data_IF_763298684114
#
_entry.id   IF_763298684114
#
_cell.length_a   1.000
_cell.length_b   1.000
_cell.length_c   1.000
_cell.angle_alpha   90.00
_cell.angle_beta   90.00
_cell.angle_gamma   90.00
#
_symmetry.space_group_name_H-M   'P 1'
#
loop_
_entity.id
_entity.type
_entity.pdbx_description
1 polymer ?
#
# COMPACT_ATOMS: atom_id res chain seq x y z
N UNK A 1 17.30 12.41 11.56
CA UNK A 1 16.40 12.92 10.82
C UNK A 1 15.80 11.01 11.04
N UNK A 2 14.75 10.75 11.59
CA UNK A 2 14.60 9.30 11.65
C UNK A 2 14.23 8.88 10.03
N UNK A 3 14.88 7.40 9.51
CA UNK A 3 14.72 7.33 8.26
C UNK A 3 14.88 5.86 8.00
N UNK A 4 14.28 5.19 7.08
CA UNK A 4 14.37 3.80 6.63
C UNK A 4 14.81 3.93 5.20
N UNK A 5 15.39 2.60 4.89
CA UNK A 5 16.41 2.70 3.78
C UNK A 5 16.51 0.65 3.44
N UNK A 6 16.15 0.62 1.99
CA UNK A 6 16.87 -1.12 1.50
C UNK A 6 18.55 -0.81 1.59
N UNK A 7 18.84 -1.48 2.65
CA UNK A 7 20.12 -1.63 2.10
C UNK A 7 20.51 -2.73 1.83
N UNK A 8 22.01 -3.22 1.53
CA UNK A 8 22.48 -4.36 0.61
C UNK A 8 22.78 -5.40 1.65
N UNK A 9 21.60 -6.32 1.79
CA UNK A 9 21.10 -7.23 2.53
C UNK A 9 19.88 -7.33 3.71
N UNK A 10 19.86 -5.75 4.16
CA UNK A 10 19.18 -5.90 5.51
C UNK A 10 18.10 -4.57 4.92
N UNK A 11 17.27 -4.12 5.96
CA UNK A 11 16.50 -3.06 6.12
C UNK A 11 17.14 -2.01 6.80
N UNK A 12 17.13 -0.63 7.28
CA UNK A 12 17.85 -0.22 7.66
C UNK A 12 16.67 0.92 8.59
N UNK A 13 16.53 0.94 9.69
CA UNK A 13 16.28 1.86 10.04
C UNK A 13 17.08 2.80 10.67
N UNK A 14 17.17 4.23 11.11
CA UNK A 14 18.38 4.85 11.40
C UNK A 14 19.48 4.73 11.75
N UNK A 15 20.16 3.97 9.96
CA UNK A 15 20.80 3.69 9.53
C UNK A 15 21.75 1.96 10.47
N UNK A 16 20.76 1.73 11.17
CA UNK A 16 20.95 -0.32 12.17
C UNK A 16 19.95 -0.80 11.35
N UNK A 17 20.58 -1.85 11.26
CA UNK A 17 19.73 -3.36 10.59
C UNK A 17 18.58 -3.37 11.85
N UNK A 18 17.41 -3.55 10.50
CA UNK A 18 16.26 -3.87 11.46
C UNK A 18 15.66 -5.29 10.23
N UNK A 19 14.92 -6.25 11.27
CA UNK A 19 13.97 -7.00 10.87
C UNK A 19 12.25 -6.45 10.79
N UNK A 20 11.66 -6.65 9.79
CA UNK A 20 10.12 -6.22 9.25
C UNK A 20 9.59 -7.75 9.53
N UNK A 21 9.37 -8.23 10.86
CA UNK A 21 7.75 -9.25 10.95
C UNK A 21 6.37 -8.27 10.98
N UNK A 22 5.76 -8.55 10.19
CA UNK A 22 5.13 -7.94 10.17
C UNK A 22 3.08 -8.39 9.94
N UNK A 23 2.15 -8.13 10.81
CA UNK A 23 1.17 -8.85 10.46
C UNK A 23 0.06 -8.03 9.40
N UNK A 24 -0.84 -8.82 8.57
CA UNK A 24 -1.94 -7.94 8.07
C UNK A 24 -2.93 -7.75 9.07
N UNK A 25 -3.38 -6.33 8.89
CA UNK A 25 -4.76 -5.63 9.77
C UNK A 25 -5.21 -4.80 9.13
N UNK A 26 -6.20 -4.73 8.46
CA UNK A 26 -6.94 -4.04 7.76
C UNK A 26 -8.60 -3.37 8.48
N UNK A 27 -8.01 -1.98 8.28
CA UNK A 27 -8.64 -0.88 9.32
C UNK A 27 -10.14 -1.10 8.67
N UNK A 28 -10.53 -1.41 7.61
CA UNK A 28 -11.71 -1.17 7.37
C UNK A 28 -12.50 -2.48 7.36
N UNK A 29 -12.25 -3.68 7.99
CA UNK A 29 -12.54 -5.26 8.58
C UNK A 29 -12.51 -4.96 10.19
N UNK A 30 -12.31 -3.98 10.33
CA UNK A 30 -12.10 -3.84 12.31
C UNK A 30 -13.00 -2.80 12.96
N UNK A 31 -13.58 -2.64 13.55
CA UNK A 31 -13.93 -1.24 14.14
C UNK A 31 -13.16 -0.98 14.82
N UNK A 32 -13.03 0.73 14.61
CA UNK A 32 -12.01 1.51 15.56
C UNK A 32 -11.86 1.55 16.72
N UNK A 33 -12.81 0.78 17.51
CA UNK A 33 -12.63 0.82 19.07
C UNK A 33 -11.74 -0.64 19.54
N UNK A 34 -11.38 -1.45 18.61
CA UNK A 34 -10.63 -2.21 18.41
C UNK A 34 -9.37 -2.20 18.08
N UNK A 35 -8.98 -1.60 17.16
CA UNK A 35 -7.71 -1.15 16.64
C UNK A 35 -6.54 -1.30 17.69
N UNK A 36 -6.33 -0.67 18.54
CA UNK A 36 -6.06 -1.07 19.80
C UNK A 36 -5.61 -1.81 20.66
N UNK A 37 -6.30 -2.84 20.94
CA UNK A 37 -6.64 -4.05 21.02
C UNK A 37 -5.91 -5.18 19.93
N UNK A 38 -6.51 -5.26 18.62
CA UNK A 38 -5.92 -5.85 17.99
C UNK A 38 -4.38 -5.74 17.75
N UNK A 39 -3.65 -4.48 17.59
CA UNK A 39 -2.66 -4.32 17.80
C UNK A 39 -1.75 -4.56 18.38
N UNK A 40 -2.24 -4.58 20.11
CA UNK A 40 -1.67 -5.41 20.93
C UNK A 40 -1.10 -6.72 20.88
N UNK A 41 -2.49 -7.16 19.91
CA UNK A 41 -2.16 -8.86 20.33
C UNK A 41 -1.00 -9.06 18.96
N UNK A 42 -0.85 -8.47 18.00
CA UNK A 42 0.01 -8.33 17.04
C UNK A 42 1.42 -8.43 17.85
N UNK A 43 1.43 -7.57 18.76
CA UNK A 43 2.91 -7.12 19.51
C UNK A 43 3.09 -8.03 20.22
N UNK A 44 2.14 -8.87 20.77
CA UNK A 44 2.14 -9.69 22.19
C UNK A 44 3.10 -11.07 21.02
N UNK A 45 2.36 -11.86 19.94
CA UNK A 45 2.99 -12.49 19.04
C UNK A 45 4.47 -12.25 18.47
N UNK A 46 5.37 -10.99 18.93
CA UNK A 46 6.55 -10.73 18.18
C UNK A 46 6.50 -10.07 17.02
N UNK A 47 5.40 -9.81 16.56
CA UNK A 47 5.65 -8.63 15.34
C UNK A 47 5.53 -7.11 15.42
N UNK A 48 6.40 -6.36 14.59
CA UNK A 48 6.89 -5.21 15.08
C UNK A 48 6.59 -3.92 13.99
N UNK A 49 5.66 -4.46 12.98
CA UNK A 49 5.40 -3.52 11.80
C UNK A 49 3.70 -4.57 11.40
N UNK A 50 3.32 -4.12 11.02
CA UNK A 50 1.41 -3.86 10.73
C UNK A 50 1.66 -3.69 9.49
N UNK A 51 0.56 -4.56 8.35
CA UNK A 51 0.53 -3.62 6.69
C UNK A 51 -1.56 -3.96 7.21
N UNK A 52 -1.55 -2.46 5.95
CA UNK A 52 -2.96 -2.30 5.60
C UNK A 52 -3.12 -2.11 4.13
N UNK A 53 -3.94 -2.52 3.42
CA UNK A 53 -4.34 -1.93 2.04
C UNK A 53 -5.58 -0.69 3.00
N UNK A 54 -5.69 -0.09 1.63
CA UNK A 54 -6.88 1.10 1.57
C UNK A 54 -7.42 1.02 0.40
N UNK A 55 -9.12 0.21 0.51
CA UNK A 55 -9.57 0.13 -0.55
C UNK A 55 -10.52 1.49 -1.23
N UNK A 56 -10.26 2.08 -2.54
CA UNK A 56 -10.41 3.11 -2.90
C UNK A 56 -12.05 3.29 -2.94
N UNK A 57 -12.83 2.14 -3.37
CA UNK A 57 -14.39 2.28 -3.59
C UNK A 57 -15.25 2.37 -2.17
N UNK A 58 -14.93 2.04 -1.33
CA UNK A 58 -14.77 2.35 0.14
C UNK A 58 -15.26 3.93 0.39
N UNK A 59 -13.69 4.21 0.35
CA UNK A 59 -13.67 6.08 0.43
C UNK A 59 -14.45 6.87 -0.72
N UNK A 60 -14.43 6.46 -1.38
CA UNK A 60 -15.31 7.12 -2.89
C UNK A 60 -15.98 6.42 -3.48
N UNK A 61 -17.35 5.76 -2.85
CA UNK A 61 -18.47 5.10 -3.14
C UNK A 61 -18.81 5.46 -4.82
N UNK A 62 -18.64 7.20 -4.77
CA UNK A 62 -19.49 7.83 -6.02
C UNK A 62 -18.46 8.84 -6.37
N UNK A 63 -18.42 8.99 -8.20
CA UNK A 63 -17.15 10.34 -8.22
C UNK A 63 -17.91 11.06 -7.49
N UNK A 64 -16.26 11.87 -6.78
CA UNK A 64 -15.91 13.29 -5.82
C UNK A 64 -17.12 13.04 -5.09
N UNK A 65 -17.25 11.57 -4.55
CA UNK A 65 -18.16 11.80 -2.92
C UNK A 65 -17.17 10.86 -2.01
N UNK A 66 -16.33 11.61 -1.08
CA UNK A 66 -15.50 10.51 -0.17
C UNK A 66 -16.09 10.87 1.15
N UNK A 67 -15.90 9.31 1.59
CA UNK A 67 -16.72 9.00 2.92
C UNK A 67 -14.95 8.50 3.56
N UNK A 68 -15.09 9.08 5.07
CA UNK A 68 -14.03 8.76 5.95
C UNK A 68 -12.76 8.62 5.75
N UNK A 69 -12.36 9.21 4.29
CA UNK A 69 -10.43 9.33 4.10
C UNK A 69 -9.53 9.28 4.88
N UNK A 70 -10.12 10.01 6.29
CA UNK A 70 -9.15 10.37 7.26
C UNK A 70 -8.88 8.87 8.42
N UNK A 71 -9.97 7.75 8.17
CA UNK A 71 -9.89 6.86 8.73
C UNK A 71 -8.30 6.10 8.61
N UNK A 72 -7.99 5.92 8.09
CA UNK A 72 -6.56 5.36 7.49
C UNK A 72 -5.35 6.64 8.53
N UNK A 73 -5.80 7.57 8.36
CA UNK A 73 -4.68 8.34 9.41
C UNK A 73 -4.47 8.25 11.13
N UNK A 74 -6.66 7.90 11.51
CA UNK A 74 -6.62 7.27 12.70
C UNK A 74 -5.99 6.03 12.43
N UNK A 75 -6.33 5.34 11.90
CA UNK A 75 -5.58 3.81 11.95
C UNK A 75 -4.60 4.03 12.27
N UNK A 76 -3.30 4.52 11.32
CA UNK A 76 -1.79 5.37 11.81
C UNK A 76 -1.21 5.48 13.04
N UNK A 77 -2.15 6.33 13.32
CA UNK A 77 -1.85 6.94 14.43
C UNK A 77 -1.74 6.04 15.98
N UNK A 78 -2.71 5.26 16.09
CA UNK A 78 -2.95 3.69 16.45
C UNK A 78 -1.76 3.16 16.33
N UNK A 79 -1.45 2.86 15.37
CA UNK A 79 0.06 1.87 15.03
C UNK A 79 0.55 2.54 15.64
N UNK A 80 1.22 3.97 15.43
CA UNK A 80 2.27 4.55 16.21
C UNK A 80 2.41 4.26 17.69
N UNK A 81 0.89 4.78 18.19
CA UNK A 81 0.98 4.95 19.55
C UNK A 81 0.91 3.04 20.39
N UNK A 82 0.71 2.25 19.36
CA UNK A 82 1.16 1.07 19.51
C UNK A 82 2.90 0.81 19.69
N UNK A 83 3.56 1.57 19.37
CA UNK A 83 5.19 1.77 19.02
C UNK A 83 5.52 0.43 17.69
N UNK A 84 4.37 0.28 17.32
CA UNK A 84 4.52 -0.41 15.60
C UNK A 84 4.96 0.40 14.22
N UNK A 85 5.75 -0.40 13.38
CA UNK A 85 5.71 0.24 12.20
C UNK A 85 4.82 0.29 11.16
N UNK A 86 4.39 0.52 10.30
CA UNK A 86 3.18 0.33 9.03
C UNK A 86 3.79 0.34 7.37
N UNK A 87 3.47 -0.57 6.97
CA UNK A 87 3.19 -0.74 5.33
C UNK A 87 2.23 -0.51 4.72
N UNK A 88 2.36 0.43 4.18
CA UNK A 88 0.98 1.31 2.86
C UNK A 88 1.04 0.40 2.15
N UNK A 89 -0.40 -0.05 1.42
CA UNK A 89 -0.77 -0.89 0.33
C UNK A 89 -1.81 0.38 -0.08
N UNK A 90 -1.60 1.62 -0.78
CA UNK A 90 -2.78 1.69 -1.13
C UNK A 90 -3.17 1.79 -2.85
N UNK A 91 -3.09 0.48 -3.23
CA UNK A 91 -3.77 0.35 -4.71
C UNK A 91 -2.81 1.41 -5.82
N UNK A 92 -3.55 1.74 -7.26
CA UNK A 92 -4.89 1.79 -7.07
C UNK A 92 -5.76 0.21 -6.77
N UNK A 93 -5.27 -0.76 -7.35
CA UNK A 93 -5.82 -1.71 -6.98
C UNK A 93 -5.41 -2.60 -5.78
N UNK A 94 -6.11 -3.31 -4.54
CA UNK A 94 -5.59 -4.11 -4.12
C UNK A 94 -6.02 -5.41 -3.84
N UNK A 95 -6.91 -6.01 -4.44
CA UNK A 95 -7.41 -7.65 -4.43
C UNK A 95 -7.72 -7.48 -2.87
N UNK A 96 -7.39 -8.36 -2.15
CA UNK A 96 -7.45 -7.95 -0.79
C UNK A 96 -8.96 -9.15 -0.17
N UNK A 97 -9.30 -9.82 -1.05
CA UNK A 97 -10.56 -10.73 -1.27
C UNK A 97 -11.64 -9.37 -0.99
N UNK A 98 -11.27 -8.47 -1.40
CA UNK A 98 -12.48 -6.90 -1.57
C UNK A 98 -13.41 -6.78 -2.74
N UNK A 99 -14.18 -6.13 -2.85
CA UNK A 99 -15.21 -6.10 -3.71
C UNK A 99 -14.67 -5.03 -4.83
N UNK A 100 -14.51 -5.89 -5.83
CA UNK A 100 -13.68 -5.00 -7.62
C UNK A 100 -12.13 -5.12 -6.91
N UNK A 101 -11.56 -5.74 -6.76
CA UNK A 101 -10.34 -5.48 -5.79
C UNK A 101 -10.27 -3.92 -5.65
N UNK A 102 -11.06 -3.05 -4.68
CA UNK A 102 -10.95 -2.31 -4.10
C UNK A 102 -11.23 -1.27 -5.08
N UNK A 103 -11.36 -0.76 -6.75
CA UNK A 103 -11.69 0.27 -7.49
C UNK A 103 -13.10 0.59 -7.40
N UNK A 104 -13.53 1.95 -7.82
CA UNK A 104 -14.75 2.23 -7.81
C UNK A 104 -15.70 1.94 -9.17
N UNK A 105 -16.59 1.13 -8.65
CA UNK A 105 -17.51 0.53 -10.19
C UNK A 105 -17.98 2.01 -11.13
N UNK A 106 -17.99 2.86 -10.26
CA UNK A 106 -17.80 4.37 -11.51
C UNK A 106 -16.83 4.39 -12.24
N UNK A 107 -16.00 3.69 -11.87
CA UNK A 107 -14.25 3.85 -12.85
C UNK A 107 -14.23 2.75 -13.77
N UNK A 108 -14.06 1.32 -13.01
CA UNK A 108 -14.80 0.60 -13.75
C UNK A 108 -15.88 0.09 -14.82
N UNK A 109 -16.96 0.48 -14.55
CA UNK A 109 -18.09 0.02 -15.78
C UNK A 109 -17.92 1.05 -17.18
N UNK A 110 -17.00 2.74 -17.02
CA UNK A 110 -17.33 3.03 -18.31
C UNK A 110 -15.70 2.78 -18.54
N UNK A 111 -14.48 2.64 -18.06
CA UNK A 111 -13.16 1.96 -18.61
C UNK A 111 -13.04 0.67 -18.96
N UNK A 112 -14.29 -0.43 -18.30
CA UNK A 112 -14.04 -1.41 -18.44
C UNK A 112 -12.43 -2.06 -18.39
N UNK A 113 -11.95 -2.71 -19.97
CA UNK A 113 -10.28 -3.10 -19.78
C UNK A 113 -9.29 -2.02 -20.25
N UNK A 114 -9.75 -0.90 -19.89
CA UNK A 114 -8.41 0.13 -19.65
C UNK A 114 -7.96 0.73 -18.76
N UNK A 115 -8.85 0.05 -17.52
CA UNK A 115 -8.31 -0.42 -15.77
C UNK A 115 -7.19 -0.84 -16.12
N UNK A 116 -6.26 -0.41 -14.84
CA UNK A 116 -4.87 -1.05 -14.58
C UNK A 116 -4.12 -1.09 -15.84
N UNK A 117 -4.09 0.08 -17.20
CA UNK A 117 -3.49 0.88 -18.07
C UNK A 117 -2.75 1.70 -18.04
N UNK A 118 -1.47 2.14 -18.96
CA UNK A 118 -1.11 3.53 -19.51
C UNK A 118 -2.83 4.24 -19.97
N UNK A 119 -3.65 4.09 -19.61
CA UNK A 119 -4.76 4.72 -20.28
C UNK A 119 -4.77 6.49 -19.35
N UNK A 120 -5.07 7.23 -20.26
CA UNK A 120 -5.10 8.85 -19.88
C UNK A 120 -5.96 9.14 -19.06
N UNK A 121 -7.11 8.46 -18.92
CA UNK A 121 -8.39 8.65 -18.37
C UNK A 121 -8.57 7.70 -16.58
N UNK A 122 -7.84 6.77 -17.06
CA UNK A 122 -7.66 5.95 -15.60
C UNK A 122 -6.56 6.44 -14.62
N UNK A 123 -5.42 7.12 -15.57
CA UNK A 123 -4.54 7.22 -14.95
C UNK A 123 -5.13 8.20 -13.82
N UNK A 124 -5.63 9.73 -14.83
CA UNK A 124 -6.31 10.87 -14.06
C UNK A 124 -7.24 10.50 -13.21
N UNK A 125 -7.97 9.35 -12.74
CA UNK A 125 -8.57 9.20 -11.87
C UNK A 125 -7.54 8.84 -10.50
N UNK A 126 -6.82 7.93 -10.79
CA UNK A 126 -5.38 7.52 -9.56
C UNK A 126 -5.36 8.39 -9.43
N UNK A 127 -4.34 9.85 -10.11
CA UNK A 127 -4.15 10.83 -9.67
C UNK A 127 -5.01 11.48 -8.43
N UNK A 128 -5.97 11.69 -9.27
CA UNK A 128 -7.31 12.41 -8.00
C UNK A 128 -7.12 11.90 -6.82
N UNK A 129 -7.19 10.70 -6.79
CA UNK A 129 -7.67 9.40 -5.98
C UNK A 129 -5.94 9.79 -4.44
N UNK A 130 -4.85 9.51 -5.43
CA UNK A 130 -4.09 9.72 -5.25
C UNK A 130 -3.69 10.99 -3.83
N UNK A 131 -4.29 12.01 -4.60
CA UNK A 131 -3.74 13.14 -3.97
C UNK A 131 -5.03 13.52 -2.70
N UNK A 132 -5.93 13.04 -2.92
CA UNK A 132 -7.03 12.93 -1.53
C UNK A 132 -6.47 11.98 -0.79
N UNK A 133 -5.95 11.02 -0.82
CA UNK A 133 -5.76 10.01 0.35
C UNK A 133 -4.65 10.12 0.55
N UNK A 134 -3.20 10.76 0.35
CA UNK A 134 -2.08 10.14 0.54
C UNK A 134 -1.33 11.47 1.29
N UNK A 135 -2.09 12.02 1.14
CA UNK A 135 -1.83 13.07 2.67
C UNK A 135 -1.97 12.53 3.90
N UNK A 136 -2.66 11.74 4.30
CA UNK A 136 -2.72 10.75 5.15
C UNK A 136 -1.42 10.07 5.73
N UNK A 137 -1.16 9.44 4.44
CA UNK A 137 0.26 8.78 4.31
C UNK A 137 1.47 9.63 4.80
N UNK A 138 1.52 10.70 4.22
CA UNK A 138 3.11 11.78 3.70
C UNK A 138 2.98 12.17 4.99
N UNK A 139 2.28 12.38 6.09
CA UNK A 139 1.90 13.14 7.10
C UNK A 139 2.63 12.10 8.31
N UNK A 140 2.39 10.90 8.53
CA UNK A 140 2.82 9.83 8.86
C UNK A 140 4.02 9.09 8.46
N UNK A 141 4.57 9.48 7.54
CA UNK A 141 5.99 8.78 7.19
C UNK A 141 7.10 8.85 8.50
N UNK A 142 8.12 7.74 8.30
CA UNK A 142 9.12 7.36 9.51
C UNK A 142 9.87 8.85 9.25
N UNK A 143 10.54 9.65 8.24
CA UNK A 143 11.07 10.83 8.39
C UNK A 143 10.69 11.87 8.91
N UNK A 144 9.20 11.88 9.18
CA UNK A 144 8.43 12.70 9.98
C UNK A 144 7.76 12.78 11.70
N UNK A 145 8.42 11.49 11.83
CA UNK A 145 8.29 10.76 12.74
C UNK A 145 7.14 9.88 13.01
N UNK A 146 6.74 9.48 12.25
CA UNK A 146 5.69 8.55 12.27
C UNK A 146 6.04 6.98 11.76
N UNK A 147 4.62 6.01 11.74
CA UNK A 147 4.81 5.10 11.50
C UNK A 147 4.92 4.11 10.23
N UNK A 148 5.10 4.92 9.27
CA UNK A 148 4.92 4.61 7.93
C UNK A 148 6.08 3.97 7.45
N UNK A 149 6.81 3.28 7.12
CA UNK A 149 8.21 3.28 6.19
C UNK A 149 8.46 2.72 5.07
N UNK A 150 7.27 2.24 5.00
CA UNK A 150 7.30 1.48 3.10
C UNK A 150 5.48 1.69 2.52
N UNK A 151 5.90 2.06 1.34
CA UNK A 151 4.63 2.39 0.54
C UNK A 151 4.66 1.11 -0.58
N UNK A 152 3.74 0.57 -1.06
CA UNK A 152 3.12 -0.33 -1.71
C UNK A 152 2.77 0.35 -2.94
N UNK A 153 3.32 -0.29 -4.59
CA UNK A 153 2.85 -0.13 -6.19
C UNK A 153 1.94 -0.86 -6.82
N UNK A 154 1.17 -0.26 -6.87
CA UNK A 154 0.36 -1.29 -7.26
C UNK A 154 -0.16 -2.61 -6.41
N UNK A 155 -0.62 -3.56 -7.02
CA UNK A 155 -0.93 -4.60 -6.41
C UNK A 155 -0.80 -6.19 -7.57
N UNK A 156 0.11 -7.52 -7.35
CA UNK A 156 0.04 -8.37 -8.18
C UNK A 156 -0.35 -7.91 -9.54
N UNK A 157 0.59 -6.63 -9.98
CA UNK A 157 0.55 -6.19 -11.43
C UNK A 157 1.11 -7.47 -12.52
N UNK A 158 1.94 -8.25 -12.06
CA UNK A 158 2.73 -9.67 -13.34
C UNK A 158 1.49 -10.40 -12.80
N UNK A 159 0.50 -10.69 -12.68
CA UNK A 159 -0.05 -11.53 -12.22
C UNK A 159 -1.71 -10.96 -13.54
N UNK A 160 -1.36 -9.65 -13.55
CA UNK A 160 -3.10 -9.13 -14.08
C UNK A 160 -2.30 -9.08 -15.74
N UNK A 161 -1.06 -8.05 -15.97
CA UNK A 161 -0.34 -7.50 -17.43
C UNK A 161 0.82 -6.92 -16.57
N UNK A 162 1.32 -6.44 -18.19
CA UNK A 162 2.91 -6.39 -17.91
C UNK A 162 3.28 -5.03 -19.06
N UNK A 163 2.16 -3.75 -18.40
CA UNK A 163 2.47 -2.60 -18.57
C UNK A 163 3.28 -2.12 -18.01
N UNK A 164 4.73 -1.66 -18.33
CA UNK A 164 5.33 -0.83 -17.56
C UNK A 164 5.51 0.14 -17.52
N UNK A 165 5.02 1.31 -18.62
CA UNK A 165 4.88 2.50 -18.72
C UNK A 165 3.44 3.19 -17.38
N UNK A 166 2.35 2.02 -17.57
CA UNK A 166 1.23 2.30 -16.59
C UNK A 166 2.26 2.03 -15.01
N UNK A 167 2.76 1.09 -14.59
CA UNK A 167 3.82 1.01 -13.71
C UNK A 167 4.33 1.87 -12.90
N UNK A 168 5.63 2.48 -13.38
CA UNK A 168 6.16 3.99 -14.03
C UNK A 168 5.24 5.14 -13.55
N UNK A 169 4.36 5.31 -14.23
CA UNK A 169 3.20 6.63 -13.79
C UNK A 169 2.33 6.17 -12.25
N UNK A 170 2.00 4.85 -11.72
CA UNK A 170 1.56 4.55 -10.62
C UNK A 170 2.85 5.24 -9.45
N UNK A 171 4.07 5.06 -9.70
CA UNK A 171 5.32 5.20 -8.94
C UNK A 171 5.51 6.86 -9.02
N UNK A 172 5.36 7.27 -10.09
CA UNK A 172 5.59 9.02 -9.80
C UNK A 172 4.80 9.56 -9.57
N UNK A 173 3.00 8.92 -9.56
CA UNK A 173 2.69 9.60 -8.96
C UNK A 173 2.40 9.59 -7.18
N UNK A 174 2.94 8.25 -7.14
CA UNK A 174 3.21 8.38 -5.38
C UNK A 174 4.28 9.23 -4.99
N UNK A 175 5.52 9.26 -5.41
CA UNK A 175 6.32 10.53 -5.50
C UNK A 175 5.80 11.64 -5.72
N UNK A 176 4.82 12.28 -6.73
CA UNK A 176 4.05 13.41 -6.84
C UNK A 176 3.63 14.00 -5.59
N UNK A 177 2.58 12.85 -5.00
CA UNK A 177 1.73 12.96 -3.80
C UNK A 177 2.88 12.98 -2.21
N UNK A 178 3.95 12.88 -2.69
CA UNK A 178 4.57 13.59 -1.82
C UNK A 178 5.15 12.18 -0.49
N UNK A 179 5.07 11.16 -1.19
CA UNK A 179 5.70 10.28 -0.65
C UNK A 179 7.24 9.59 -0.73
N UNK A 180 7.94 9.72 0.26
CA UNK A 180 9.40 9.83 0.36
C UNK A 180 10.11 8.51 1.18
N UNK A 181 9.67 7.83 1.23
CA UNK A 181 9.93 6.20 1.87
C UNK A 181 9.92 5.46 1.24
N UNK A 182 10.80 4.09 1.25
CA UNK A 182 10.85 3.33 0.13
C UNK A 182 9.79 2.62 -0.70
N UNK A 183 9.19 2.90 -1.90
CA UNK A 183 8.23 2.12 -2.26
C UNK A 183 9.07 0.74 -2.53
N UNK A 184 7.97 -0.30 -2.46
CA UNK A 184 7.78 -2.21 -3.26
C UNK A 184 6.54 -2.27 -3.85
N UNK A 185 7.05 -3.21 -4.75
CA UNK A 185 5.94 -3.84 -5.60
C UNK A 185 5.72 -5.63 -4.67
N UNK A 186 4.91 -6.00 -4.96
CA UNK A 186 4.40 -7.60 -4.64
C UNK A 186 3.58 -8.04 -5.26
N UNK A 187 4.31 -9.12 -6.18
CA UNK A 187 4.01 -10.21 -7.48
C UNK A 187 3.75 -11.84 -6.62
N UNK A 188 3.42 -12.53 -7.49
CA UNK A 188 3.49 -13.73 -7.19
C UNK A 188 5.01 -14.48 -7.91
N UNK A 189 5.39 -15.68 -7.28
CA UNK A 189 6.62 -15.96 -7.51
C UNK A 189 7.51 -16.68 -9.10
N UNK A 190 6.40 -16.14 -10.21
CA UNK A 190 6.90 -17.06 -10.99
C UNK A 190 7.41 -15.55 -11.58
N UNK A 191 8.54 -16.16 -12.69
CA UNK A 191 9.80 -15.27 -13.75
C UNK A 191 8.70 -14.18 -14.13
N UNK A 192 7.53 -14.63 -14.70
CA UNK A 192 6.73 -13.77 -15.94
C UNK A 192 6.05 -12.91 -14.81
N UNK A 193 5.48 -13.31 -13.47
CA UNK A 193 4.86 -11.82 -12.67
C UNK A 193 5.67 -10.74 -12.36
N UNK A 194 6.73 -12.04 -11.55
CA UNK A 194 8.20 -11.08 -10.79
C UNK A 194 8.75 -9.66 -12.01
N UNK A 195 8.82 -10.10 -13.80
CA UNK A 195 9.27 -9.09 -14.65
C UNK A 195 8.00 -8.11 -15.04
N UNK A 196 6.92 -8.83 -15.24
CA UNK A 196 5.53 -7.68 -15.81
C UNK A 196 5.00 -7.00 -14.27
N UNK A 197 5.82 -7.28 -13.12
CA UNK A 197 5.38 -6.58 -11.64
C UNK A 197 6.15 -5.70 -11.38
N UNK A 198 7.32 -5.38 -11.53
CA UNK A 198 8.51 -4.74 -11.09
C UNK A 198 9.09 -3.46 -11.70
N UNK A 199 9.47 -2.51 -11.18
CA UNK A 199 9.57 -1.33 -11.64
C UNK A 199 11.17 -0.90 -11.16
N UNK A 200 12.16 -0.75 -12.35
CA UNK A 200 13.70 -0.44 -12.42
C UNK A 200 14.02 0.28 -10.73
N UNK A 201 14.44 0.68 -9.61
CA UNK A 201 14.70 1.33 -8.57
C UNK A 201 13.87 1.30 -7.26
N UNK A 202 12.75 0.18 -7.74
CA UNK A 202 11.79 -0.29 -7.03
C UNK A 202 12.10 -1.64 -6.22
N UNK A 203 11.69 -1.86 -4.69
CA UNK A 203 11.96 -3.61 -4.31
C UNK A 203 11.14 -3.99 -4.70
N UNK A 204 11.40 -4.90 -5.16
CA UNK A 204 10.46 -6.05 -6.07
C UNK A 204 10.36 -7.18 -5.02
N UNK A 205 9.20 -7.62 -4.42
CA UNK A 205 8.67 -8.86 -3.49
C UNK A 205 8.02 -9.90 -4.11
N UNK A 206 8.05 -10.90 -3.45
CA UNK A 206 7.42 -12.23 -3.72
C UNK A 206 6.44 -12.77 -2.88
N UNK A 207 5.04 -13.17 -3.08
CA UNK A 207 4.13 -13.64 -2.75
C UNK A 207 4.40 -15.30 -3.07
N UNK A 208 4.15 -15.80 -1.67
CA UNK A 208 4.76 -17.38 -1.51
C UNK A 208 3.41 -17.94 -1.11
N UNK A 209 3.00 -18.62 -1.56
CA UNK A 209 2.24 -20.02 -0.60
C UNK A 209 2.76 -20.94 0.13
N UNK A 210 3.12 -20.93 1.35
CA UNK A 210 3.21 -22.46 2.07
C UNK A 210 2.05 -23.19 2.08
N UNK A 211 2.65 -24.06 0.71
CA UNK A 211 1.39 -25.07 0.60
C UNK A 211 1.45 -26.60 2.18
N UNK A 212 0.43 -26.99 2.79
CA UNK A 212 -0.11 -27.66 3.89
C UNK A 212 0.18 -29.12 2.99
N UNK A 213 1.43 -29.70 2.83
CA UNK A 213 1.68 -31.08 2.30
C UNK A 213 0.50 -31.94 2.88
#
# INVERSE_FOLDING_TARGET
MAGFAVGDGDFLLDGRPVRLLSGALHYFRVHEEQWGHRLAMLRAMGLGCVETYVPWNLHEPAQGRFVDVGALGRFLDEVAAAGMRALVRPGPYICAEWENGGLPHWVTGPLGRRVRTGDAEFLGHVERWFRRLLPQVVARQVDRGGPVVMVQAENEYGSYGSDAVYLRRVVELLHACGVTVPLFTSDGPEDHMLTGGSVPGVLATAKLRVGCA
#
